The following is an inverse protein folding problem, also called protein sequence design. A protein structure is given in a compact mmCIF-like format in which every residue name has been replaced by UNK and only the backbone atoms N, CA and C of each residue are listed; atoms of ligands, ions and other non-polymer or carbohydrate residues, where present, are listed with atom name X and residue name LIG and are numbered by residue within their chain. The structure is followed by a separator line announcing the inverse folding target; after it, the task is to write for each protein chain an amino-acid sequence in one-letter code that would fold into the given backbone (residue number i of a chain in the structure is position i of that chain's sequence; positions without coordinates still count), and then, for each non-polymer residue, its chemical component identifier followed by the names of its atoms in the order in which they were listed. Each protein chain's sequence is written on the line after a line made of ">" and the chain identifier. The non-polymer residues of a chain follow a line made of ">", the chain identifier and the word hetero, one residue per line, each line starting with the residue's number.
data_IF_266524182020
#
_entry.id   IF_266524182020
#
_cell.length_a   1.000
_cell.length_b   1.000
_cell.length_c   1.000
_cell.angle_alpha   90.00
_cell.angle_beta   90.00
_cell.angle_gamma   90.00
#
_symmetry.space_group_name_H-M   'P 1'
#
loop_
_entity.id
_entity.type
_entity.pdbx_description
1 polymer ?
#
# COMPACT_ATOMS: atom_id res chain seq x y z
N UNK A 1 7.38 8.30 -0.87
CA UNK A 1 7.00 9.59 -1.41
C UNK A 1 5.28 9.82 -0.93
N UNK A 2 5.41 11.03 -0.45
CA UNK A 2 3.95 11.75 -0.23
C UNK A 2 3.08 12.00 -1.55
N UNK A 3 3.49 12.24 -2.38
CA UNK A 3 2.55 12.41 -3.95
C UNK A 3 1.74 11.53 -3.85
N UNK A 4 2.02 10.24 -3.18
CA UNK A 4 1.29 8.62 -3.91
C UNK A 4 0.91 8.61 -2.62
N UNK A 5 0.53 8.78 -1.52
CA UNK A 5 -0.11 8.51 -0.46
C UNK A 5 -1.26 8.31 -0.90
N UNK A 6 -2.39 9.29 -0.92
CA UNK A 6 -3.40 9.65 -1.32
C UNK A 6 -3.95 8.26 -2.32
N UNK A 7 -3.09 8.25 -3.15
CA UNK A 7 -3.51 7.15 -4.46
C UNK A 7 -3.36 5.75 -4.08
N UNK A 8 -2.08 5.72 -3.06
CA UNK A 8 -1.36 4.46 -2.43
C UNK A 8 -2.90 3.91 -1.39
N UNK A 9 -3.42 4.77 -0.80
CA UNK A 9 -4.64 4.74 0.33
C UNK A 9 -5.96 4.26 -0.51
N UNK A 10 -6.42 5.39 -1.53
CA UNK A 10 -7.48 4.49 -2.16
C UNK A 10 -7.39 2.80 -3.01
N UNK A 11 -6.31 2.47 -3.40
CA UNK A 11 -5.65 1.32 -3.91
C UNK A 11 -5.61 0.29 -2.87
N UNK A 12 -5.28 0.56 -1.65
CA UNK A 12 -5.51 -0.17 -0.63
C UNK A 12 -7.17 -0.61 -0.60
N UNK A 13 -7.65 0.27 -0.13
CA UNK A 13 -9.23 0.44 -0.28
C UNK A 13 -9.76 -0.22 -1.17
N UNK A 14 -9.72 -0.16 -2.56
CA UNK A 14 -9.98 -1.02 -3.60
C UNK A 14 -10.00 -2.37 -3.60
N UNK A 15 -8.68 -2.71 -3.49
CA UNK A 15 -8.26 -4.29 -3.20
C UNK A 15 -9.34 -5.01 -1.59
N UNK A 16 -9.56 -3.85 -1.34
CA UNK A 16 -10.14 -4.46 0.22
C UNK A 16 -8.97 -4.64 1.62
N UNK A 17 -8.07 -4.07 1.35
CA UNK A 17 -7.65 -3.83 2.52
C UNK A 17 -7.87 -2.81 3.61
N UNK A 18 -7.62 -2.97 4.73
CA UNK A 18 -8.15 -2.16 6.03
C UNK A 18 -6.66 -1.93 6.27
N UNK A 19 -6.77 0.07 6.67
CA UNK A 19 -5.49 0.53 7.09
C UNK A 19 -5.81 0.35 8.70
N UNK A 20 -4.62 0.06 9.33
CA UNK A 20 -4.32 -0.11 10.87
C UNK A 20 -3.65 1.54 11.35
N UNK A 21 -2.79 1.67 10.65
CA UNK A 21 -1.71 3.30 11.12
C UNK A 21 -1.44 3.38 9.64
N UNK A 22 -0.99 5.20 10.07
CA UNK A 22 -0.24 5.63 8.68
C UNK A 22 0.60 6.63 9.93
N UNK A 23 2.10 6.17 9.38
CA UNK A 23 2.97 6.98 10.02
C UNK A 23 3.39 7.97 8.58
N UNK A 24 3.76 9.13 9.33
CA UNK A 24 4.38 10.55 8.06
C UNK A 24 5.63 11.37 9.07
N UNK A 25 6.64 10.61 8.02
CA UNK A 25 8.38 11.13 8.38
C UNK A 25 8.53 11.55 7.60
N UNK A 26 9.91 11.06 7.15
CA UNK A 26 10.57 11.58 5.96
C UNK A 26 9.95 10.74 4.79
N UNK A 27 9.40 9.60 5.09
CA UNK A 27 8.47 8.79 4.07
C UNK A 27 7.24 8.78 4.91
N UNK A 28 6.10 8.22 3.95
CA UNK A 28 5.25 7.85 4.36
C UNK A 28 5.08 6.12 4.33
N UNK A 29 4.70 5.97 5.83
CA UNK A 29 4.83 4.40 5.95
C UNK A 29 3.42 4.58 6.20
N UNK A 30 2.18 2.91 5.42
CA UNK A 30 1.14 2.60 6.02
C UNK A 30 1.08 1.26 6.24
N UNK A 31 0.56 0.85 7.49
CA UNK A 31 0.68 -1.11 8.02
C UNK A 31 -1.20 -0.56 7.46
N UNK A 32 -1.08 -2.03 6.89
CA UNK A 32 -2.86 -2.00 6.97
C UNK A 32 -2.40 -3.69 6.02
N UNK A 33 -3.99 -4.87 6.52
CA UNK A 33 -4.84 -5.61 6.69
C UNK A 33 -4.85 -6.32 5.36
N UNK A 34 -4.73 -6.81 4.71
CA UNK A 34 -5.41 -7.48 3.47
C UNK A 34 -5.79 -9.29 3.74
N UNK A 35 -7.02 -9.50 2.93
CA UNK A 35 -6.85 -11.14 2.41
C UNK A 35 -6.00 -11.74 1.49
N UNK A 36 -5.35 -12.39 1.75
CA UNK A 36 -4.47 -13.32 1.36
C UNK A 36 -4.34 -13.57 -0.04
N UNK A 37 -5.93 -13.73 -0.35
CA UNK A 37 -6.15 -13.83 -2.08
C UNK A 37 -6.11 -12.77 -3.22
N UNK A 38 -5.64 -11.33 -2.33
CA UNK A 38 -5.55 -10.07 -3.17
C UNK A 38 -4.29 -9.65 -3.15
N UNK A 39 -3.48 -10.37 -2.22
CA UNK A 39 -1.97 -9.76 -2.17
C UNK A 39 -1.21 -9.88 -3.02
N UNK A 40 -1.12 -10.28 -4.52
CA UNK A 40 -0.36 -10.68 -5.48
C UNK A 40 -0.50 -9.48 -6.21
N UNK A 41 -2.10 -9.64 -6.25
CA UNK A 41 -3.07 -8.75 -7.19
C UNK A 41 -2.36 -7.07 -6.82
N UNK A 42 -2.78 -6.44 -5.58
CA UNK A 42 -2.78 -5.65 -5.07
C UNK A 42 -1.05 -5.18 -5.40
N UNK A 43 0.43 -5.77 -4.61
CA UNK A 43 1.54 -5.57 -5.05
C UNK A 43 1.60 -5.29 -6.83
N UNK A 44 1.32 -5.89 -7.38
CA UNK A 44 1.42 -5.74 -9.38
C UNK A 44 0.89 -4.35 -9.42
N UNK A 45 -0.46 -4.33 -8.94
CA UNK A 45 -1.55 -2.75 -8.90
C UNK A 45 -0.11 -1.70 -8.43
N UNK A 46 -0.20 -2.05 -7.54
CA UNK A 46 0.99 -1.28 -6.49
C UNK A 46 2.41 -0.64 -7.16
N UNK A 47 2.90 -1.69 -7.87
CA UNK A 47 4.44 -1.45 -8.70
C UNK A 47 3.41 -0.52 -9.35
N UNK A 48 2.33 -0.92 -10.56
CA UNK A 48 2.29 -0.09 -11.78
C UNK A 48 1.85 1.06 -11.56
N UNK A 49 0.67 1.94 -10.07
CA UNK A 49 1.05 3.14 -10.02
C UNK A 49 2.23 4.00 -8.92
N UNK A 50 3.08 2.82 -8.44
CA UNK A 50 4.21 3.57 -7.95
C UNK A 50 5.22 3.74 -8.82
N UNK A 51 5.21 2.89 -10.64
CA UNK A 51 6.29 2.53 -11.23
C UNK A 51 7.57 1.79 -10.30
N UNK A 52 7.47 1.43 -9.78
CA UNK A 52 7.93 0.64 -8.74
C UNK A 52 8.42 1.35 -7.25
N UNK A 53 8.29 2.40 -7.26
CA UNK A 53 8.64 3.42 -6.34
C UNK A 53 8.37 2.89 -4.69
N UNK A 54 7.65 2.09 -4.62
CA UNK A 54 6.79 2.05 -3.19
C UNK A 54 6.88 0.14 -3.20
N UNK A 55 7.53 -0.21 -2.26
CA UNK A 55 7.73 -1.33 -2.17
C UNK A 55 6.56 -2.22 -1.11
N UNK A 56 6.28 -3.40 -0.83
CA UNK A 56 5.38 -4.03 -0.13
C UNK A 56 6.55 -4.67 0.99
N UNK A 57 6.02 -4.94 2.31
CA UNK A 57 6.64 -5.61 3.24
C UNK A 57 5.90 -6.56 3.68
N UNK A 58 5.59 -7.56 4.01
CA UNK A 58 5.26 -8.40 4.87
C UNK A 58 5.84 -8.35 6.31
N UNK A 59 4.70 -7.93 6.80
CA UNK A 59 5.08 -8.07 8.63
C UNK A 59 4.46 -9.69 9.21
N UNK A 60 5.43 -9.73 9.62
CA UNK A 60 5.97 -11.43 10.55
C UNK A 60 4.89 -11.24 11.71
#
# INVERSE_FOLDING_TARGET
>A
PYSLFEQTRRLIEHHGGMIESEEFGADVTIISVFPLNVLDVFEQALTELSSGQVQLVILD
#
